data_IF_837464100894
#
_entry.id   IF_837464100894
#
_cell.length_a   1.000
_cell.length_b   1.000
_cell.length_c   1.000
_cell.angle_alpha   90.00
_cell.angle_beta   90.00
_cell.angle_gamma   90.00
#
_symmetry.space_group_name_H-M   'P 1'
#
loop_
_entity.id
_entity.type
_entity.pdbx_description
1 polymer ?
#
# COMPACT_ATOMS: atom_id res chain seq x y z
N UNK A 1 -16.81 3.46 7.87
CA UNK A 1 -16.74 3.68 6.53
C UNK A 1 -15.70 4.16 5.80
N UNK A 2 -16.01 3.57 4.57
CA UNK A 2 -14.42 3.16 3.57
C UNK A 2 -14.64 4.72 2.72
N UNK A 3 -13.95 5.78 2.08
CA UNK A 3 -13.87 6.57 1.89
C UNK A 3 -14.31 6.81 0.42
N UNK A 4 -15.56 7.08 0.16
CA UNK A 4 -15.84 6.66 -1.91
C UNK A 4 -16.71 5.54 -1.95
N UNK A 5 -17.03 4.71 -0.84
CA UNK A 5 -17.26 3.19 -1.21
C UNK A 5 -19.06 3.40 -1.95
N UNK A 6 -19.43 2.90 -2.82
CA UNK A 6 -20.29 2.99 -3.63
C UNK A 6 -21.02 4.14 -4.29
N UNK A 7 -20.09 5.30 -4.24
CA UNK A 7 -20.30 6.36 -5.28
C UNK A 7 -19.66 6.50 -6.79
N UNK A 8 -18.62 5.24 -6.93
CA UNK A 8 -18.13 5.20 -8.30
C UNK A 8 -16.50 3.94 -7.59
N UNK A 9 -16.37 3.95 -6.86
CA UNK A 9 -15.15 3.25 -6.09
C UNK A 9 -15.56 1.65 -5.82
N UNK A 10 -14.81 0.49 -6.12
CA UNK A 10 -15.50 -0.89 -5.17
C UNK A 10 -14.05 -0.70 -3.84
N UNK A 11 -14.86 -0.73 -3.05
CA UNK A 11 -14.11 -1.16 -1.65
C UNK A 11 -13.47 -2.26 -1.75
N UNK A 12 -12.28 -3.39 -1.73
CA UNK A 12 -12.12 -4.69 -1.43
C UNK A 12 -11.79 -5.03 -0.32
N UNK A 13 -12.60 -4.46 0.61
CA UNK A 13 -12.77 -4.79 2.52
C UNK A 13 -12.78 -6.02 2.43
N UNK A 14 -12.00 -6.82 2.93
CA UNK A 14 -11.95 -8.25 3.75
C UNK A 14 -11.38 -8.66 4.84
N UNK A 15 -12.69 -8.64 6.06
CA UNK A 15 -12.35 -8.09 7.36
C UNK A 15 -11.70 -9.96 7.72
N UNK A 16 -11.14 -10.70 7.00
CA UNK A 16 -10.20 -11.85 7.47
C UNK A 16 -8.87 -11.63 7.05
N UNK A 17 -8.61 -10.56 6.22
CA UNK A 17 -6.99 -10.00 6.25
C UNK A 17 -6.37 -9.28 7.46
N UNK A 18 -6.41 -10.51 8.43
CA UNK A 18 -5.94 -9.66 10.28
C UNK A 18 -4.60 -9.98 10.54
N UNK A 19 -3.92 -10.68 9.93
CA UNK A 19 -2.62 -10.96 9.95
C UNK A 19 -1.61 -10.27 9.28
N UNK A 20 -0.51 -9.97 9.54
CA UNK A 20 0.82 -9.35 8.30
C UNK A 20 0.62 -10.35 7.06
N UNK A 21 0.79 -11.55 7.60
CA UNK A 21 1.08 -12.81 6.36
C UNK A 21 0.07 -12.65 5.25
N UNK A 22 -1.37 -12.40 5.52
CA UNK A 22 -2.28 -12.38 4.64
C UNK A 22 -2.60 -10.88 3.42
N UNK A 23 -1.68 -9.80 4.33
CA UNK A 23 -1.51 -8.22 3.23
C UNK A 23 -1.31 -9.05 2.01
N UNK A 24 -0.20 -9.65 1.94
CA UNK A 24 0.70 -9.66 0.44
C UNK A 24 -0.56 -10.44 -0.72
N UNK A 25 -1.02 -11.70 -0.04
CA UNK A 25 -2.18 -12.56 -1.14
C UNK A 25 -3.45 -11.27 -1.06
N UNK A 26 -3.48 -10.82 -0.50
CA UNK A 26 -5.00 -9.91 -0.14
C UNK A 26 -4.41 -9.21 -1.55
N UNK A 27 -3.15 -8.38 -1.53
CA UNK A 27 -3.32 -7.51 -2.30
C UNK A 27 -2.95 -8.17 -4.02
N UNK A 28 -2.58 -9.06 -3.93
CA UNK A 28 -2.03 -9.56 -5.18
C UNK A 28 -3.13 -10.00 -5.76
N UNK A 29 -4.04 -10.99 -5.23
CA UNK A 29 -5.70 -11.46 -5.45
C UNK A 29 -6.50 -9.74 -5.70
N UNK A 30 -6.56 -8.58 -5.16
CA UNK A 30 -6.81 -7.82 -5.31
C UNK A 30 -6.60 -7.33 -6.56
N UNK A 31 -5.59 -7.05 -6.96
CA UNK A 31 -4.86 -6.04 -8.38
C UNK A 31 -4.99 -6.96 -9.23
N UNK A 32 -5.16 -8.42 -9.01
CA UNK A 32 -5.38 -9.62 -10.37
C UNK A 32 -6.76 -9.47 -10.63
N UNK A 33 -7.32 -9.20 -9.75
CA UNK A 33 -8.96 -9.59 -9.73
C UNK A 33 -9.22 -8.08 -10.40
N UNK A 34 -9.11 -6.84 -10.14
CA UNK A 34 -9.69 -5.81 -10.56
C UNK A 34 -9.03 -5.12 -11.53
N UNK A 35 -7.93 -5.88 -11.91
CA UNK A 35 -7.23 -4.92 -13.31
C UNK A 35 -8.06 -5.29 -14.65
N UNK A 36 -8.63 -6.24 -14.36
CA UNK A 36 -9.69 -6.61 -15.99
C UNK A 36 -10.94 -5.90 -15.40
N UNK A 37 -11.25 -5.04 -14.64
CA UNK A 37 -12.79 -4.81 -14.53
C UNK A 37 -13.00 -3.22 -14.94
N UNK A 38 -13.41 -2.69 -15.32
CA UNK A 38 -14.08 -0.83 -15.92
C UNK A 38 -14.46 -0.48 -14.39
N UNK A 39 -13.52 0.32 -13.60
CA UNK A 39 -13.76 0.97 -12.62
C UNK A 39 -12.74 0.99 -11.85
N UNK A 40 -12.91 1.76 -10.78
CA UNK A 40 -11.87 2.33 -9.54
C UNK A 40 -12.74 1.91 -8.87
N UNK A 41 -11.15 1.43 -8.54
CA UNK A 41 -10.89 0.50 -7.06
C UNK A 41 -10.28 0.71 -6.04
N UNK A 42 -10.11 0.86 -4.77
CA UNK A 42 -9.41 0.88 -3.62
C UNK A 42 -8.90 -0.97 -3.26
N UNK A 43 -7.83 -0.75 -3.18
CA UNK A 43 -7.14 -1.89 -1.76
C UNK A 43 -7.13 -1.27 -0.33
N UNK A 44 -7.79 -1.74 0.32
CA UNK A 44 -7.50 -0.95 2.02
C UNK A 44 -6.77 -1.66 2.09
N UNK A 45 -5.73 -0.74 3.02
CA UNK A 45 -4.67 -0.93 3.95
C UNK A 45 -5.03 -1.86 5.26
N UNK A 46 -4.28 -2.62 5.65
CA UNK A 46 -4.01 -3.23 7.00
C UNK A 46 -4.52 -2.88 8.04
N UNK A 47 -4.63 -1.50 8.49
CA UNK A 47 -5.25 -0.44 9.43
C UNK A 47 -6.33 -0.89 9.25
N UNK A 48 -7.26 -0.68 7.94
CA UNK A 48 -8.52 -0.08 7.33
C UNK A 48 -8.73 -1.53 7.56
N UNK A 49 -8.31 -2.55 7.84
CA UNK A 49 -8.54 -4.10 7.83
C UNK A 49 -8.99 -4.40 8.88
N UNK A 50 -8.16 -4.13 9.95
CA UNK A 50 -7.96 -4.34 10.95
C UNK A 50 -9.03 -3.24 12.17
N UNK A 51 -9.11 -1.89 11.57
CA UNK A 51 -9.36 -1.15 12.75
C UNK A 51 -9.00 -0.31 13.76
N UNK A 52 -7.46 -0.97 13.81
CA UNK A 52 -6.83 -1.15 14.93
C UNK A 52 -5.44 0.23 14.54
N UNK A 53 -4.91 0.97 15.59
CA UNK A 53 -4.13 1.55 15.75
C UNK A 53 -2.60 1.10 14.69
N UNK A 54 -2.38 1.76 13.52
CA UNK A 54 -1.11 1.89 13.05
C UNK A 54 0.43 1.04 13.93
N UNK A 55 0.70 -0.28 13.61
CA UNK A 55 1.67 -0.46 14.70
C UNK A 55 3.02 -0.06 13.62
N UNK A 56 3.71 0.89 13.82
CA UNK A 56 4.78 0.81 13.37
C UNK A 56 5.91 -0.30 12.77
N UNK A 57 5.40 -0.51 12.06
CA UNK A 57 6.34 -1.78 11.33
C UNK A 57 7.35 -1.06 9.91
N UNK A 58 8.66 -1.18 10.11
CA UNK A 58 9.41 -1.28 9.39
C UNK A 58 9.78 -2.25 8.58
N UNK A 59 9.07 -3.57 8.82
CA UNK A 59 9.05 -4.56 7.69
C UNK A 59 8.23 -4.53 6.49
N UNK A 60 6.91 -3.84 6.96
CA UNK A 60 6.19 -3.85 5.00
C UNK A 60 6.68 -2.43 4.65
N UNK A 61 7.14 -1.87 4.98
CA UNK A 61 8.31 -0.83 4.46
C UNK A 61 8.87 -1.35 3.06
N UNK A 62 9.70 -2.23 3.73
CA UNK A 62 10.67 -3.18 2.89
C UNK A 62 9.86 -4.03 1.77
N UNK A 63 8.61 -4.87 2.17
CA UNK A 63 7.54 -5.05 1.55
C UNK A 63 7.19 -4.57 0.30
N UNK A 64 7.05 -2.93 0.63
CA UNK A 64 6.28 -1.90 -0.09
C UNK A 64 7.69 -1.68 -1.29
N UNK A 65 8.72 -1.28 -0.77
CA UNK A 65 10.18 -1.37 -1.57
C UNK A 65 9.71 -2.82 -2.18
N UNK A 66 10.44 -3.46 -1.82
CA UNK A 66 10.19 -4.50 -3.10
C UNK A 66 8.84 -4.83 -3.99
N UNK A 67 8.21 -4.50 -3.48
CA UNK A 67 6.76 -4.65 -5.04
C UNK A 67 6.91 -2.80 -6.04
N UNK A 68 7.53 -2.49 -5.24
CA UNK A 68 7.93 -1.10 -6.20
C UNK A 68 9.15 -1.09 -6.71
N UNK A 69 9.94 -1.95 -6.72
CA UNK A 69 11.11 -1.98 -7.75
C UNK A 69 11.69 -2.98 -7.74
N UNK A 70 11.11 -4.52 -7.32
CA UNK A 70 11.36 -5.58 -8.30
C UNK A 70 10.28 -6.43 -8.86
N UNK A 71 8.92 -5.63 -8.68
CA UNK A 71 7.85 -6.43 -9.39
C UNK A 71 6.39 -5.01 -9.77
N UNK A 72 5.64 -5.82 -10.76
CA UNK A 72 4.73 -5.12 -11.59
C UNK A 72 3.51 -4.84 -10.60
N UNK A 73 3.25 -5.53 -9.60
CA UNK A 73 2.23 -5.33 -8.90
C UNK A 73 1.64 -4.03 -8.92
N UNK A 74 1.89 -3.20 -8.48
CA UNK A 74 1.68 -1.47 -8.16
C UNK A 74 1.54 -0.72 -9.26
N UNK A 75 2.19 -1.23 -10.71
CA UNK A 75 1.89 -0.51 -11.95
C UNK A 75 0.46 -0.22 -12.00
N UNK A 76 -0.03 1.16 -12.19
CA UNK A 76 -0.84 1.38 -12.45
C UNK A 76 -1.94 1.98 -11.43
N UNK A 77 -1.35 1.92 -10.47
CA UNK A 77 -1.54 1.98 -8.81
C UNK A 77 -1.43 3.88 -8.94
N UNK A 78 -3.01 4.59 -8.99
CA UNK A 78 -2.51 6.18 -8.68
C UNK A 78 -2.13 6.82 -7.40
N UNK A 79 -3.00 6.11 -6.44
CA UNK A 79 -2.56 6.62 -4.85
C UNK A 79 -2.08 5.27 -4.21
N UNK A 80 -0.72 5.57 -3.55
CA UNK A 80 -0.17 4.53 -2.42
C UNK A 80 -0.17 5.31 -0.95
N UNK A 81 -0.99 4.44 -0.08
CA UNK A 81 -1.06 5.08 1.56
C UNK A 81 0.53 3.55 1.88
N UNK A 82 1.27 4.63 2.47
CA UNK A 82 2.34 3.87 3.54
C UNK A 82 2.51 4.34 4.60
N UNK A 83 3.19 2.84 5.09
CA UNK A 83 3.85 3.38 6.94
C UNK A 83 4.78 4.64 7.24
N UNK A 84 4.61 5.21 8.01
CA UNK A 84 5.49 7.04 8.04
C UNK A 84 6.77 6.29 8.90
N UNK A 85 6.44 5.28 9.13
CA UNK A 85 7.82 4.66 10.20
C UNK A 85 9.71 5.28 8.76
N UNK A 86 9.81 5.85 10.03
CA UNK A 86 11.43 6.33 9.25
C UNK A 86 12.43 5.17 8.53
N UNK A 87 12.14 4.01 8.48
CA UNK A 87 12.85 2.91 8.00
C UNK A 87 12.51 2.93 6.59
N UNK A 88 13.16 3.23 5.32
CA UNK A 88 13.10 2.71 3.90
C UNK A 88 12.11 3.67 3.56
N UNK A 89 11.32 5.30 4.40
CA UNK A 89 10.77 6.12 3.73
C UNK A 89 11.29 7.26 2.39
N UNK A 90 12.68 7.12 2.94
CA UNK A 90 13.67 7.86 1.42
C UNK A 90 13.51 6.91 0.44
N UNK A 91 14.08 5.59 0.63
CA UNK A 91 14.29 5.10 -0.67
C UNK A 91 12.44 4.71 -1.37
N UNK A 92 11.52 4.51 -0.80
CA UNK A 92 10.41 4.14 -0.99
C UNK A 92 9.77 5.30 -2.44
N UNK A 93 10.10 6.77 -1.81
CA UNK A 93 9.66 7.86 -1.85
C UNK A 93 10.75 7.96 -3.41
N UNK A 94 12.10 7.39 -3.53
CA UNK A 94 13.02 7.92 -4.85
C UNK A 94 12.26 6.84 -5.87
N UNK A 95 11.50 5.12 -5.33
CA UNK A 95 11.39 4.42 -6.29
C UNK A 95 9.91 5.22 -6.94
N UNK A 96 9.17 5.65 -5.97
CA UNK A 96 8.09 6.26 -6.83
C UNK A 96 8.31 7.63 -7.85
N UNK A 97 9.48 7.78 -7.78
CA UNK A 97 9.98 8.80 -8.63
C UNK A 97 10.60 10.48 -8.07
N UNK A 98 10.13 10.30 -6.51
CA UNK A 98 10.80 11.63 -6.04
C UNK A 98 12.08 11.90 -6.19
N UNK A 99 12.46 13.70 -6.11
CA UNK A 99 13.76 14.05 -5.46
C UNK A 99 13.85 13.56 -4.00
N UNK A 100 15.09 12.76 -3.57
CA UNK A 100 15.49 13.19 -2.19
C UNK A 100 16.90 13.91 -1.91
N UNK A 101 16.49 14.46 -0.90
CA UNK A 101 17.99 14.91 -0.48
C UNK A 101 18.66 14.12 0.18
N UNK A 102 20.10 14.65 0.56
CA UNK A 102 20.85 14.23 1.52
C UNK A 102 20.18 14.48 3.06
N UNK A 103 19.68 15.72 3.14
CA UNK A 103 18.77 16.03 4.60
C UNK A 103 17.88 15.36 5.13
N UNK A 104 17.03 14.73 4.14
CA UNK A 104 15.71 13.86 3.93
C UNK A 104 15.93 12.54 4.47
N UNK A 105 17.03 12.16 3.95
CA UNK A 105 17.92 10.79 4.31
C UNK A 105 18.60 10.96 5.75
N UNK A 106 18.95 12.25 5.90
CA UNK A 106 19.56 12.08 7.44
C UNK A 106 18.52 12.38 8.71
N UNK A 107 17.89 12.78 8.39
CA UNK A 107 16.21 13.34 9.37
C UNK A 107 15.38 11.74 9.55
N UNK A 108 15.14 10.90 8.22
CA UNK A 108 14.48 9.60 8.85
C UNK A 108 15.59 8.08 8.79
#
# INVERSE_FOLDING_TARGET
AIAGEGACVRANYVPSVNTSEKVRPYIEETMRSERTRAGLYQVQSFIQQNGDVTPVNATFNADVLDWLTSSDLLEGVNFLEINLACALGPSISAALGARVSGADRASC
#
